data_IF_739835367638
#
_entry.id   IF_739835367638
#
_cell.length_a   1.000
_cell.length_b   1.000
_cell.length_c   1.000
_cell.angle_alpha   90.00
_cell.angle_beta   90.00
_cell.angle_gamma   90.00
#
_symmetry.space_group_name_H-M   'P 1'
#
loop_
_entity.id
_entity.type
_entity.pdbx_description
1 polymer ?
#
# COMPACT_ATOMS: atom_id res chain seq x y z
N UNK A 1 27.24 -33.89 -6.41
CA UNK A 1 26.66 -32.44 -6.49
C UNK A 1 26.81 -31.80 -5.46
N UNK A 2 27.69 -30.85 -5.51
CA UNK A 2 27.47 -29.51 -4.38
C UNK A 2 26.43 -29.26 -3.86
N UNK A 3 25.91 -29.52 -2.73
CA UNK A 3 24.86 -28.56 -1.81
C UNK A 3 25.38 -27.30 -1.63
N UNK A 4 24.50 -26.29 -1.82
CA UNK A 4 24.36 -24.77 -1.09
C UNK A 4 24.18 -24.96 0.25
N UNK A 5 24.59 -25.15 0.71
CA UNK A 5 24.49 -24.52 2.08
C UNK A 5 25.49 -23.57 2.47
N UNK A 6 24.58 -22.29 2.36
CA UNK A 6 25.09 -20.85 2.74
C UNK A 6 23.77 -21.01 4.09
N UNK A 7 23.89 -20.25 5.03
CA UNK A 7 22.59 -19.70 5.87
C UNK A 7 22.58 -18.59 5.02
N UNK A 8 21.41 -18.16 4.94
CA UNK A 8 21.62 -16.96 4.77
C UNK A 8 21.60 -16.55 6.05
N UNK A 9 22.03 -15.10 5.98
CA UNK A 9 22.55 -14.49 7.17
C UNK A 9 21.22 -13.29 7.14
N UNK A 10 20.30 -13.73 7.59
CA UNK A 10 18.97 -12.51 7.90
C UNK A 10 19.65 -11.69 8.72
N UNK A 11 20.46 -10.17 8.31
CA UNK A 11 20.25 -9.08 8.78
C UNK A 11 19.00 -8.89 9.85
N UNK A 12 19.40 -8.29 10.90
CA UNK A 12 18.12 -7.69 11.95
C UNK A 12 17.42 -7.03 11.27
N UNK A 13 16.06 -7.71 10.22
CA UNK A 13 15.07 -7.63 9.80
C UNK A 13 15.17 -5.86 9.69
N UNK A 14 14.78 -5.26 11.04
CA UNK A 14 14.40 -4.36 11.81
C UNK A 14 15.13 -3.01 11.31
N UNK A 15 16.71 -3.16 11.03
CA UNK A 15 17.60 -2.40 10.72
C UNK A 15 17.40 -1.61 9.37
N UNK A 16 17.14 -2.60 8.39
CA UNK A 16 16.60 -2.49 7.10
C UNK A 16 15.39 -1.85 6.54
N UNK A 17 14.30 -2.00 7.42
CA UNK A 17 13.08 -1.36 7.40
C UNK A 17 13.42 -0.01 7.91
N UNK A 18 13.45 0.21 8.93
CA UNK A 18 13.76 1.59 9.53
C UNK A 18 14.79 2.46 8.04
N UNK A 19 15.70 1.51 8.24
CA UNK A 19 16.86 2.35 7.08
C UNK A 19 15.68 2.54 5.65
N UNK A 20 14.80 1.67 5.65
CA UNK A 20 14.09 1.44 4.05
C UNK A 20 12.52 2.91 4.08
N UNK A 21 12.21 3.31 5.72
CA UNK A 21 11.63 3.94 5.62
C UNK A 21 11.90 5.42 6.00
N UNK A 22 13.24 5.75 6.14
CA UNK A 22 13.87 6.62 6.40
C UNK A 22 14.51 7.46 5.03
N UNK A 23 14.86 6.17 3.85
CA UNK A 23 14.86 6.63 2.51
C UNK A 23 13.27 7.45 1.81
N UNK A 24 12.56 6.42 2.23
CA UNK A 24 11.71 7.17 1.89
C UNK A 24 10.89 8.12 1.95
N UNK A 25 10.96 8.23 3.35
CA UNK A 25 10.75 9.85 3.92
C UNK A 25 11.63 10.69 3.29
N UNK A 26 12.80 10.20 2.55
CA UNK A 26 14.13 11.13 2.54
C UNK A 26 13.79 11.57 1.45
N UNK A 27 13.06 10.56 0.34
CA UNK A 27 12.39 10.98 -1.25
C UNK A 27 11.19 11.76 -1.22
N UNK A 28 10.51 11.72 -0.25
CA UNK A 28 9.43 12.71 -0.30
C UNK A 28 9.74 13.95 0.16
N UNK A 29 10.32 14.38 0.71
CA UNK A 29 11.09 15.63 1.62
C UNK A 29 11.75 16.25 0.69
N UNK A 30 12.18 15.27 -0.64
CA UNK A 30 13.03 16.03 -1.83
C UNK A 30 12.09 16.00 -2.81
N UNK A 31 11.50 15.59 -2.91
CA UNK A 31 10.03 15.88 -4.19
C UNK A 31 10.57 14.66 -4.79
N UNK A 32 11.18 13.32 -4.49
CA UNK A 32 11.29 12.26 -5.46
C UNK A 32 9.86 10.90 -5.59
N UNK A 33 8.58 12.06 -6.12
CA UNK A 33 7.91 11.30 -5.90
C UNK A 33 6.95 11.11 -7.81
N UNK A 34 6.49 9.64 -7.93
CA UNK A 34 5.90 9.10 -8.84
C UNK A 34 4.30 8.97 -8.93
N UNK A 35 3.79 9.17 -9.91
CA UNK A 35 2.22 9.79 -10.22
C UNK A 35 1.73 8.19 -10.04
N UNK A 36 0.58 7.79 -9.34
CA UNK A 36 0.08 6.39 -9.41
C UNK A 36 -0.55 5.61 -10.55
N UNK A 37 -1.04 6.93 -11.89
CA UNK A 37 -0.63 6.61 -13.18
C UNK A 37 -0.01 5.83 -13.54
N UNK A 38 1.24 6.33 -13.18
CA UNK A 38 2.44 5.61 -13.56
C UNK A 38 2.38 4.41 -13.24
N UNK A 39 2.90 4.27 -12.31
CA UNK A 39 2.64 2.82 -11.32
C UNK A 39 1.75 1.72 -12.10
N UNK A 40 0.66 2.38 -12.02
CA UNK A 40 -0.49 1.31 -12.45
C UNK A 40 -0.31 1.01 -13.67
N UNK A 41 -0.37 2.14 -14.80
CA UNK A 41 0.22 1.67 -15.90
C UNK A 41 1.89 0.58 -16.29
N UNK A 42 2.33 0.47 -15.24
CA UNK A 42 3.46 -0.36 -15.55
C UNK A 42 3.18 -1.83 -14.61
N UNK A 43 2.03 -1.87 -13.68
CA UNK A 43 1.61 -2.80 -13.24
C UNK A 43 0.61 -3.55 -14.26
N UNK A 44 0.03 -2.88 -15.36
CA UNK A 44 -0.70 -3.61 -16.08
C UNK A 44 -2.28 -2.97 -16.45
N UNK A 45 -2.29 -2.17 -15.69
CA UNK A 45 -3.41 -0.46 -15.35
C UNK A 45 -4.74 -0.86 -14.81
N UNK A 46 -5.04 0.01 -14.65
CA UNK A 46 -6.54 0.26 -13.40
C UNK A 46 -7.23 -1.07 -13.83
N UNK A 47 -7.66 -1.46 -14.86
CA UNK A 47 -8.63 -2.57 -15.23
C UNK A 47 -8.10 -3.72 -14.20
N UNK A 48 -7.16 -4.00 -13.80
CA UNK A 48 -6.62 -5.11 -12.91
C UNK A 48 -7.13 -5.37 -11.26
N UNK A 49 -7.76 -3.60 -11.07
CA UNK A 49 -8.42 -4.01 -9.72
C UNK A 49 -9.49 -5.35 -9.73
N UNK A 50 -9.81 -4.94 -10.92
CA UNK A 50 -11.13 -5.85 -10.99
C UNK A 50 -11.06 -7.27 -11.26
N UNK A 51 -9.57 -8.23 -11.19
CA UNK A 51 -9.36 -9.64 -10.80
C UNK A 51 -8.95 -9.36 -9.24
N UNK A 52 -8.58 -8.44 -9.02
CA UNK A 52 -7.97 -8.68 -7.59
C UNK A 52 -9.22 -8.42 -6.37
N UNK A 53 -10.25 -7.98 -6.72
CA UNK A 53 -11.88 -7.64 -5.85
C UNK A 53 -11.82 -9.34 -5.43
N UNK A 54 -11.35 -9.90 -6.13
CA UNK A 54 -12.12 -11.60 -5.61
C UNK A 54 -11.34 -12.12 -4.59
N UNK A 55 -9.65 -12.17 -4.87
CA UNK A 55 -8.94 -12.25 -4.06
C UNK A 55 -8.65 -11.85 -3.10
N UNK A 56 -9.01 -10.31 -3.01
CA UNK A 56 -9.02 -9.87 -1.59
C UNK A 56 -10.17 -10.07 -0.77
N UNK A 57 -10.47 -11.26 -0.90
CA UNK A 57 -12.11 -11.75 -0.31
C UNK A 57 -12.44 -11.04 0.76
N UNK A 58 -13.58 -9.48 1.04
CA UNK A 58 -14.14 -8.69 1.78
C UNK A 58 -12.81 -8.04 3.05
N UNK A 59 -11.71 -8.00 2.80
CA UNK A 59 -10.68 -7.16 3.79
C UNK A 59 -11.87 -5.90 4.35
N UNK A 60 -12.75 -6.00 5.13
CA UNK A 60 -13.72 -5.41 6.27
C UNK A 60 -12.76 -4.12 5.82
N UNK A 61 -13.32 -2.36 5.36
CA UNK A 61 -12.64 -1.69 5.46
C UNK A 61 -12.36 -1.53 7.50
N UNK A 62 -11.18 -1.19 7.38
CA UNK A 62 -10.11 -1.03 8.71
C UNK A 62 -11.14 -0.81 9.68
N UNK A 63 -11.76 -1.65 11.00
CA UNK A 63 -12.98 -1.13 11.92
C UNK A 63 -12.86 -0.15 12.51
N UNK A 64 -13.63 1.09 12.07
CA UNK A 64 -13.55 1.89 13.18
C UNK A 64 -14.14 1.49 14.32
N UNK A 65 -13.24 1.50 15.27
CA UNK A 65 -13.62 1.29 16.56
C UNK A 65 -13.16 3.10 17.15
N UNK A 66 -14.19 4.14 16.83
CA UNK A 66 -14.30 4.79 17.56
C UNK A 66 -15.33 4.40 18.35
N UNK A 67 -14.86 4.61 19.75
CA UNK A 67 -15.41 4.44 20.94
C UNK A 67 -17.01 5.35 21.24
N UNK A 68 -18.28 5.13 20.86
CA UNK A 68 -19.29 6.45 20.53
C UNK A 68 -19.16 7.48 21.95
N UNK A 69 -18.58 8.31 21.82
CA UNK A 69 -18.91 9.63 22.69
C UNK A 69 -20.43 9.79 22.46
N UNK A 70 -21.44 9.91 23.22
CA UNK A 70 -22.74 10.37 22.96
C UNK A 70 -22.53 11.94 23.07
N UNK A 71 -23.61 12.69 21.89
CA UNK A 71 -24.04 14.01 22.00
C UNK A 71 -22.79 14.94 20.44
N UNK A 72 -23.30 14.87 19.62
CA UNK A 72 -24.03 15.59 19.14
C UNK A 72 -24.56 15.41 17.50
N UNK A 73 -26.17 15.78 17.40
CA UNK A 73 -27.03 16.02 16.42
C UNK A 73 -25.83 16.38 14.95
N UNK A 74 -26.23 14.96 14.37
CA UNK A 74 -25.83 15.98 12.88
C UNK A 74 -26.31 14.39 12.16
N UNK A 75 -27.62 14.46 11.19
CA UNK A 75 -27.50 13.22 10.48
C UNK A 75 -26.70 13.72 9.45
N UNK A 76 -25.84 12.11 8.84
CA UNK A 76 -25.07 11.70 8.06
C UNK A 76 -25.27 11.83 6.64
N UNK A 77 -25.17 13.34 5.85
CA UNK A 77 -25.03 13.86 4.62
C UNK A 77 -24.05 13.45 4.20
N UNK A 78 -24.09 12.45 3.38
CA UNK A 78 -22.91 12.59 2.36
C UNK A 78 -23.56 13.51 1.86
N UNK A 79 -23.01 14.86 1.43
CA UNK A 79 -22.71 15.91 0.31
C UNK A 79 -21.85 15.52 -0.85
N UNK A 80 -22.87 15.04 -1.77
CA UNK A 80 -22.83 14.91 -3.22
C UNK A 80 -23.15 15.80 -3.27
N UNK A 81 -21.53 16.94 -4.17
CA UNK A 81 -21.20 17.51 -4.98
C UNK A 81 -20.63 18.65 -4.76
N UNK A 82 -19.42 18.38 -5.12
CA UNK A 82 -18.95 19.04 -6.77
C UNK A 82 -17.51 18.42 -6.79
N UNK A 83 -17.11 17.52 -7.79
CA UNK A 83 -15.62 16.88 -8.05
C UNK A 83 -15.85 15.10 -7.03
N UNK A 84 -16.19 14.38 -7.40
CA UNK A 84 -15.31 12.94 -6.70
C UNK A 84 -14.13 13.29 -7.49
N UNK A 85 -13.32 14.43 -6.42
CA UNK A 85 -11.56 14.42 -6.87
C UNK A 85 -11.07 13.54 -6.09
N UNK A 86 -10.56 12.63 -6.91
CA UNK A 86 -9.88 11.27 -6.79
C UNK A 86 -8.61 11.64 -5.54
N UNK A 87 -8.61 11.26 -4.54
CA UNK A 87 -7.51 12.06 -3.85
C UNK A 87 -6.41 11.75 -4.02
N UNK A 88 -5.86 12.28 -4.40
CA UNK A 88 -3.89 12.12 -4.94
C UNK A 88 -3.08 11.30 -4.21
N UNK A 89 -2.61 9.97 -4.98
CA UNK A 89 -1.76 9.20 -4.64
C UNK A 89 -0.69 9.09 -4.99
N UNK A 90 0.77 9.47 -4.57
CA UNK A 90 2.18 9.40 -5.17
C UNK A 90 2.78 8.31 -4.40
N UNK A 91 3.90 8.02 -4.99
CA UNK A 91 4.63 6.54 -4.50
C UNK A 91 6.15 7.64 -4.58
N UNK A 92 6.16 7.65 -3.49
CA UNK A 92 8.12 7.32 -3.13
C UNK A 92 9.29 6.53 -4.37
N UNK A 93 10.18 7.30 -4.96
CA UNK A 93 11.48 6.77 -5.38
C UNK A 93 11.42 5.06 -5.32
N UNK A 94 11.73 5.35 -3.56
CA UNK A 94 12.28 3.92 -2.55
C UNK A 94 10.96 3.11 -2.65
N UNK A 95 9.58 3.54 -2.73
CA UNK A 95 8.33 2.19 -2.74
C UNK A 95 8.28 1.94 -3.98
N UNK A 96 8.78 2.65 -5.19
CA UNK A 96 8.59 1.92 -6.88
C UNK A 96 9.66 0.54 -7.11
N UNK A 97 11.19 0.81 -6.37
CA UNK A 97 11.97 0.07 -6.38
C UNK A 97 12.00 -0.87 -5.86
N UNK A 98 11.16 -0.71 -4.32
CA UNK A 98 11.32 -1.99 -3.69
C UNK A 98 9.78 -2.93 -3.72
N UNK A 99 9.07 -2.34 -4.81
CA UNK A 99 8.16 -2.91 -5.23
C UNK A 99 8.61 -3.65 -6.56
N UNK A 100 9.04 -3.16 -7.22
CA UNK A 100 10.14 -3.28 -8.30
C UNK A 100 10.67 -4.91 -8.05
N UNK A 101 11.66 -4.96 -6.70
CA UNK A 101 12.12 -5.74 -5.97
C UNK A 101 11.34 -6.96 -5.93
N UNK A 102 10.13 -6.89 -5.49
CA UNK A 102 8.75 -7.56 -5.22
C UNK A 102 8.32 -8.49 -6.07
N UNK A 103 7.57 -7.87 -7.29
CA UNK A 103 7.32 -8.36 -8.16
C UNK A 103 8.60 -9.52 -9.01
N UNK A 104 9.83 -8.84 -9.04
CA UNK A 104 10.94 -9.93 -9.72
C UNK A 104 11.06 -11.13 -8.63
N UNK A 105 10.40 -11.38 -7.32
CA UNK A 105 10.46 -12.13 -6.58
C UNK A 105 9.30 -13.11 -6.86
N UNK A 106 8.28 -12.62 -6.76
CA UNK A 106 6.81 -13.20 -6.81
C UNK A 106 7.15 -13.90 -8.43
N UNK A 107 7.78 -13.25 -9.37
CA UNK A 107 7.84 -13.99 -10.64
C UNK A 107 8.87 -15.21 -10.61
N UNK A 108 10.11 -15.58 -9.74
CA UNK A 108 10.54 -16.78 -9.27
C UNK A 108 10.09 -17.56 -8.76
N UNK A 109 8.93 -17.19 -7.76
CA UNK A 109 7.82 -18.48 -6.74
C UNK A 109 6.78 -18.76 -7.91
N UNK A 110 6.26 -18.68 -8.42
CA UNK A 110 5.19 -19.12 -9.41
C UNK A 110 4.52 -18.01 -10.60
N UNK A 111 4.49 -18.57 -11.29
CA UNK A 111 3.83 -17.65 -12.69
C UNK A 111 2.56 -16.88 -12.40
N UNK A 112 2.10 -17.42 -11.05
CA UNK A 112 0.40 -16.70 -10.56
C UNK A 112 0.85 -15.57 -9.79
N UNK A 113 1.82 -15.89 -9.39
CA UNK A 113 2.17 -14.68 -8.11
C UNK A 113 2.42 -13.54 -7.84
N UNK A 114 3.05 -13.16 -9.64
CA UNK A 114 3.09 -11.88 -9.79
C UNK A 114 1.89 -10.97 -10.55
N UNK A 115 1.21 -11.76 -10.90
CA UNK A 115 -0.27 -11.48 -11.57
C UNK A 115 -1.08 -10.88 -10.25
N UNK A 116 -1.59 -11.91 -9.23
CA UNK A 116 -1.65 -11.99 -8.00
C UNK A 116 -1.49 -10.76 -7.52
N UNK A 117 -0.08 -10.76 -6.78
CA UNK A 117 0.25 -9.13 -6.75
C UNK A 117 -0.02 -8.25 -7.29
N UNK A 118 0.38 -7.68 -8.71
CA UNK A 118 0.02 -7.06 -9.16
C UNK A 118 -1.88 -6.76 -9.54
N UNK A 119 -2.26 -7.47 -9.18
CA UNK A 119 -3.88 -7.25 -9.01
C UNK A 119 -4.47 -6.65 -7.52
N UNK A 120 -3.92 -7.34 -6.91
CA UNK A 120 -4.07 -6.90 -5.28
C UNK A 120 -3.22 -5.20 -5.14
N UNK A 121 -2.40 -5.29 -5.94
CA UNK A 121 -1.66 -3.28 -5.73
C UNK A 121 -2.73 -2.42 -6.25
N UNK A 122 -2.90 -2.63 -7.28
CA UNK A 122 -4.01 -1.48 -8.48
C UNK A 122 -5.37 -1.69 -6.96
N UNK A 123 -5.30 -2.65 -6.90
CA UNK A 123 -7.00 -2.97 -5.89
C UNK A 123 -6.30 -1.60 -4.70
N UNK A 124 -5.66 -1.81 -4.27
CA UNK A 124 -5.35 -0.73 -2.93
C UNK A 124 -5.31 0.08 -3.30
N UNK A 125 -4.34 0.51 -4.64
CA UNK A 125 -4.43 1.64 -4.92
C UNK A 125 -6.01 2.72 -5.15
N UNK A 126 -6.79 1.90 -6.06
CA UNK A 126 -8.41 2.13 -6.40
C UNK A 126 -8.69 2.60 -4.90
N UNK A 127 -8.77 1.86 -3.90
CA UNK A 127 -9.33 1.88 -2.78
C UNK A 127 -8.96 3.37 -1.88
N UNK A 128 -7.38 3.39 -2.24
CA UNK A 128 -7.02 4.54 -1.38
C UNK A 128 -7.09 5.59 -1.93
N UNK A 129 -7.09 5.96 -2.96
CA UNK A 129 -7.53 7.21 -3.78
C UNK A 129 -9.17 7.45 -3.81
N UNK A 130 -10.16 5.96 -3.78
CA UNK A 130 -11.47 6.47 -3.77
C UNK A 130 -11.79 6.84 -2.12
N UNK A 131 -11.31 6.11 -1.03
CA UNK A 131 -11.45 6.22 0.03
C UNK A 131 -11.03 7.41 1.22
N UNK A 132 -9.47 7.80 0.75
CA UNK A 132 -8.86 8.61 0.63
C UNK A 132 -9.00 9.81 1.88
N UNK A 133 -10.72 10.65 1.24
CA UNK A 133 -10.82 11.27 2.20
C UNK A 133 -11.54 11.34 3.68
N UNK A 134 -11.54 9.64 3.63
CA UNK A 134 -12.44 9.24 5.25
C UNK A 134 -10.79 8.83 5.85
N UNK A 135 -9.65 9.17 5.90
CA UNK A 135 -8.67 9.22 6.49
C UNK A 135 -8.16 9.91 7.51
N UNK A 136 -7.70 9.41 8.69
CA UNK A 136 -7.06 9.96 9.47
C UNK A 136 -5.43 10.50 9.04
N UNK A 137 -4.90 11.50 9.20
CA UNK A 137 -3.43 12.06 9.09
C UNK A 137 -2.51 10.65 9.60
N UNK A 138 -1.30 10.90 9.17
CA UNK A 138 -0.60 9.86 9.89
C UNK A 138 -0.13 8.51 8.45
N UNK A 139 0.62 7.93 9.62
CA UNK A 139 1.10 6.66 8.79
C UNK A 139 0.60 5.20 9.03
N UNK A 140 0.18 4.63 8.19
CA UNK A 140 -0.17 3.49 8.46
C UNK A 140 -0.35 2.55 7.64
N UNK A 141 -0.42 1.33 7.57
CA UNK A 141 -0.07 0.12 7.14
C UNK A 141 -1.33 -0.48 6.69
N UNK A 142 -1.55 -0.94 5.13
CA UNK A 142 -2.83 -0.79 4.33
C UNK A 142 -2.61 -2.34 3.90
N UNK A 143 -3.57 -3.38 4.14
CA UNK A 143 -3.78 -4.93 3.46
C UNK A 143 -3.45 -4.93 2.63
N UNK A 144 -2.46 -5.97 1.85
CA UNK A 144 -1.94 -5.54 0.09
C UNK A 144 -2.45 -7.26 0.26
N UNK A 145 -1.52 -8.44 0.48
CA UNK A 145 -1.90 -9.58 0.52
C UNK A 145 -1.44 -10.40 1.78
N UNK A 146 -1.98 -11.46 2.15
CA UNK A 146 -0.71 -11.80 3.58
C UNK A 146 0.08 -12.71 3.00
N UNK A 147 1.23 -12.25 3.83
CA UNK A 147 1.88 -11.89 4.88
C UNK A 147 2.15 -10.29 4.83
N UNK A 148 1.82 -9.59 3.54
CA UNK A 148 1.80 -8.24 3.19
C UNK A 148 1.24 -6.99 3.70
N UNK A 149 1.42 -5.67 3.49
CA UNK A 149 0.96 -4.61 3.76
C UNK A 149 1.47 -3.02 2.58
N UNK A 150 0.58 -2.45 2.79
CA UNK A 150 1.18 -0.59 1.97
C UNK A 150 1.40 -0.09 3.07
N UNK A 151 2.40 0.51 2.98
CA UNK A 151 2.69 1.65 4.14
C UNK A 151 2.31 2.84 3.67
N UNK A 152 1.96 3.37 3.67
CA UNK A 152 1.16 5.01 3.42
C UNK A 152 1.27 6.08 4.38
N UNK A 153 1.80 7.55 3.97
CA UNK A 153 1.81 8.33 4.44
C UNK A 153 0.58 9.28 4.60
N UNK A 154 -0.67 9.64 4.85
CA UNK A 154 -1.69 10.54 4.72
C UNK A 154 -1.51 11.84 5.39
N UNK A 155 -1.64 12.85 4.35
CA UNK A 155 -1.83 14.01 4.69
C UNK A 155 -3.82 14.91 4.52
N UNK A 156 -3.41 15.60 5.08
CA UNK A 156 -4.71 16.83 4.20
C UNK A 156 -4.81 16.66 2.60
N UNK A 157 -4.01 16.78 2.36
CA UNK A 157 -3.80 16.80 0.80
C UNK A 157 -3.80 15.58 0.07
N UNK A 158 -3.24 14.64 0.49
CA UNK A 158 -2.87 13.43 -0.54
C UNK A 158 -2.38 12.29 0.14
N UNK A 159 -2.01 11.26 -0.48
CA UNK A 159 -1.49 9.95 -0.27
C UNK A 159 -0.43 9.97 -0.20
N UNK A 160 0.90 9.49 0.14
CA UNK A 160 2.11 8.84 -0.14
C UNK A 160 2.52 7.63 -0.13
N UNK A 161 2.55 7.15 -1.02
CA UNK A 161 3.21 5.19 -0.27
C UNK A 161 4.39 5.26 -0.34
N UNK A 162 4.45 5.00 0.91
CA UNK A 162 5.93 4.50 1.30
C UNK A 162 6.81 2.84 0.88
N UNK A 163 5.83 2.58 0.44
CA UNK A 163 6.47 1.34 0.07
C UNK A 163 5.95 -0.32 0.82
N UNK A 164 6.01 -1.74 0.11
CA UNK A 164 5.18 -2.64 0.82
C UNK A 164 6.00 -3.22 2.00
N UNK A 165 5.20 -3.34 2.71
CA UNK A 165 5.69 -4.29 4.23
C UNK A 165 5.19 -5.68 4.40
N UNK A 166 5.98 -6.66 5.20
CA UNK A 166 5.82 -7.54 6.10
C UNK A 166 4.83 -6.89 7.13
N UNK A 167 3.82 -7.33 7.44
CA UNK A 167 3.70 -6.83 8.89
C UNK A 167 4.61 -8.08 10.16
N UNK A 168 4.66 -7.05 10.79
CA UNK A 168 4.93 -8.08 12.11
C UNK A 168 3.89 -9.19 12.37
N UNK A 169 4.46 -10.60 12.12
CA UNK A 169 3.73 -11.45 13.06
C UNK A 169 4.27 -10.91 14.40
N UNK A 170 3.46 -10.59 15.56
CA UNK A 170 3.60 -10.48 16.67
C UNK A 170 3.23 -12.28 17.06
N UNK A 171 4.25 -12.52 17.44
CA UNK A 171 4.55 -13.86 17.86
C UNK A 171 4.26 -13.68 19.65
#
# INVERSE_FOLDING_TARGET
MPTFDAPIRLLPDTDVRASTDAKALADAAAGRMIDSETVARWLGGWHLARTGFDDLGHVSPLHRDRPASPDSGSGFRIRSNDAVGAFPLMWTQTAVDECSRMRRIFTVISDEAEPRFAAALVTVMVRLIVDGPGWDSGIADVPLLPPFALRVMIEDTGLTVLGPRQPHMLV
#
